data_IF_535334237817
#
_entry.id   IF_535334237817
#
_cell.length_a   1.000
_cell.length_b   1.000
_cell.length_c   1.000
_cell.angle_alpha   90.00
_cell.angle_beta   90.00
_cell.angle_gamma   90.00
#
_symmetry.space_group_name_H-M   'P 1'
#
loop_
_entity.id
_entity.type
_entity.pdbx_description
1 polymer ?
#
# COMPACT_ATOMS: atom_id res chain seq x y z
N UNK A 1 5.77 7.60 -12.06
CA UNK A 1 3.92 8.11 -11.75
C UNK A 1 3.11 6.84 -12.11
N UNK A 2 2.82 6.30 -11.24
CA UNK A 2 1.83 5.25 -11.38
C UNK A 2 0.58 5.96 -11.53
N UNK A 3 -0.21 6.17 -13.11
CA UNK A 3 -1.79 6.06 -12.60
C UNK A 3 -2.59 4.74 -12.65
N UNK A 4 -3.49 4.72 -11.72
CA UNK A 4 -4.36 3.82 -11.66
C UNK A 4 -6.13 4.01 -12.43
N UNK A 5 -6.54 2.63 -12.45
CA UNK A 5 -7.50 2.96 -13.33
C UNK A 5 -8.74 4.31 -12.60
N UNK A 6 -9.91 4.42 -13.22
CA UNK A 6 -10.47 5.50 -12.47
C UNK A 6 -11.47 5.38 -11.35
N UNK A 7 -11.11 5.40 -10.53
CA UNK A 7 -11.51 5.33 -8.49
C UNK A 7 -13.03 5.53 -8.72
N UNK A 8 -13.35 7.07 -9.17
CA UNK A 8 -14.33 7.71 -8.92
C UNK A 8 -15.09 8.20 -10.29
N UNK A 9 -16.36 8.82 -9.64
CA UNK A 9 -16.78 9.96 -10.92
C UNK A 9 -16.14 11.41 -9.80
N UNK A 10 -15.85 12.24 -10.94
CA UNK A 10 -15.87 13.55 -10.39
C UNK A 10 -16.56 14.39 -10.81
N UNK A 11 -16.76 15.63 -9.71
CA UNK A 11 -17.12 16.84 -10.14
C UNK A 11 -16.49 18.32 -9.94
N UNK A 12 -16.87 19.32 -9.98
CA UNK A 12 -15.61 20.39 -10.18
C UNK A 12 -15.29 20.92 -8.87
N UNK A 13 -15.70 20.47 -7.99
CA UNK A 13 -15.49 20.78 -6.07
C UNK A 13 -15.10 19.70 -5.50
N UNK A 14 -14.33 18.27 -6.21
CA UNK A 14 -14.11 17.01 -5.76
C UNK A 14 -12.54 16.84 -5.87
N UNK A 15 -12.66 15.84 -5.43
CA UNK A 15 -10.53 15.12 -5.57
C UNK A 15 -11.02 14.55 -6.95
N UNK A 16 -9.21 14.93 -7.51
CA UNK A 16 -9.12 14.69 -8.83
C UNK A 16 -9.64 13.12 -9.15
N UNK A 17 -9.79 13.04 -10.57
CA UNK A 17 -10.45 11.21 -10.94
C UNK A 17 -9.78 10.60 -11.06
N UNK A 18 -8.69 10.02 -11.14
CA UNK A 18 -7.08 9.24 -11.11
C UNK A 18 -6.83 9.84 -9.23
N UNK A 19 -6.05 8.15 -9.43
CA UNK A 19 -5.43 8.17 -8.11
C UNK A 19 -4.06 8.14 -8.12
N UNK A 20 -3.34 9.58 -7.94
CA UNK A 20 -1.72 9.27 -8.16
C UNK A 20 -1.13 9.32 -7.20
N UNK A 21 -0.18 8.02 -7.09
CA UNK A 21 0.87 7.54 -6.31
C UNK A 21 1.86 7.91 -6.51
N UNK A 22 2.72 9.68 -5.54
CA UNK A 22 4.01 9.78 -5.54
C UNK A 22 5.10 8.52 -4.84
N UNK A 23 6.52 8.81 -4.57
CA UNK A 23 6.79 8.37 -3.88
C UNK A 23 6.62 8.59 -1.99
N UNK A 24 6.11 9.72 -1.65
CA UNK A 24 5.88 10.15 -0.73
C UNK A 24 4.39 9.23 -0.44
N UNK A 25 3.50 8.80 -0.96
CA UNK A 25 2.43 8.31 -0.79
C UNK A 25 2.47 6.94 -0.79
N UNK A 26 3.43 6.20 -1.27
CA UNK A 26 3.77 4.59 -1.36
C UNK A 26 5.14 4.60 -0.06
N UNK A 27 5.61 5.39 0.73
CA UNK A 27 6.29 5.23 1.67
C UNK A 27 5.17 5.41 3.01
N UNK A 28 4.26 6.27 2.45
CA UNK A 28 3.36 6.49 3.85
C UNK A 28 2.62 5.42 3.77
N UNK A 29 2.19 4.23 2.74
CA UNK A 29 1.28 3.16 2.85
C UNK A 29 2.20 1.99 3.25
N UNK A 30 3.38 1.76 2.93
CA UNK A 30 4.73 0.92 3.28
C UNK A 30 5.01 1.00 4.38
N UNK A 31 5.73 2.39 5.00
CA UNK A 31 6.05 2.48 6.11
C UNK A 31 5.30 3.18 7.22
N UNK A 32 4.51 3.85 7.21
CA UNK A 32 4.29 4.64 7.86
C UNK A 32 2.60 3.90 8.38
N UNK A 33 2.60 2.89 8.14
CA UNK A 33 1.16 2.31 8.22
C UNK A 33 0.94 1.38 10.05
N UNK A 34 0.00 1.61 10.67
CA UNK A 34 0.60 1.02 12.19
C UNK A 34 0.40 -0.17 12.03
N UNK A 35 1.54 -0.68 12.36
CA UNK A 35 1.72 -2.16 12.38
C UNK A 35 3.28 -2.26 12.86
N UNK A 36 3.74 -3.32 13.79
CA UNK A 36 5.21 -3.68 14.31
C UNK A 36 5.59 -5.24 13.20
N UNK A 37 6.74 -4.72 13.01
CA UNK A 37 8.09 -5.59 12.52
C UNK A 37 8.44 -6.44 13.94
N UNK A 38 8.29 -7.80 14.20
CA UNK A 38 8.12 -8.64 14.84
C UNK A 38 8.62 -9.76 14.17
N UNK A 39 9.43 -11.11 15.68
CA UNK A 39 10.05 -12.31 15.10
C UNK A 39 9.57 -13.24 15.92
N UNK A 40 8.33 -13.56 15.98
CA UNK A 40 7.65 -14.55 16.55
C UNK A 40 8.00 -15.92 15.93
N UNK A 41 9.16 -17.10 17.24
CA UNK A 41 9.81 -17.96 16.55
C UNK A 41 11.23 -17.94 15.49
N UNK A 42 11.86 -16.53 15.34
CA UNK A 42 12.68 -16.45 14.34
C UNK A 42 12.48 -15.76 13.23
N UNK A 43 10.67 -16.23 12.90
CA UNK A 43 10.62 -15.31 11.32
C UNK A 43 9.96 -14.08 11.83
N UNK A 44 10.60 -13.43 10.87
CA UNK A 44 10.43 -11.66 10.13
C UNK A 44 8.69 -11.46 9.97
N UNK A 45 7.87 -10.81 10.94
CA UNK A 45 6.64 -11.40 10.65
C UNK A 45 5.78 -9.37 10.77
N UNK A 46 4.71 -8.89 10.15
CA UNK A 46 4.50 -8.03 10.19
C UNK A 46 3.20 -8.05 11.30
N UNK A 47 2.77 -7.79 12.02
CA UNK A 47 2.06 -7.45 12.84
C UNK A 47 1.11 -6.20 13.06
N UNK A 48 -0.22 -6.30 12.90
CA UNK A 48 -1.63 -5.37 12.52
C UNK A 48 -2.82 -5.41 12.66
N UNK A 49 -3.49 -4.46 13.29
CA UNK A 49 -4.76 -4.62 13.15
C UNK A 49 -5.52 -5.05 11.73
N UNK A 50 -6.49 -6.00 11.70
CA UNK A 50 -6.95 -6.90 10.52
C UNK A 50 -7.09 -6.07 9.67
N UNK A 51 -6.64 -6.02 8.40
CA UNK A 51 -7.28 -5.07 7.46
C UNK A 51 -6.76 -5.86 6.15
N UNK A 52 -8.23 -6.76 5.25
CA UNK A 52 -8.16 -7.40 3.96
C UNK A 52 -7.09 -6.52 2.68
N UNK A 53 -7.82 -5.10 2.71
CA UNK A 53 -7.09 -4.14 1.84
C UNK A 53 -5.55 -3.64 1.68
N UNK A 54 -5.30 -3.66 3.31
CA UNK A 54 -4.21 -3.38 3.49
C UNK A 54 -3.47 -4.90 3.20
N UNK A 55 -3.89 -6.04 3.48
CA UNK A 55 -2.60 -7.10 3.32
C UNK A 55 -2.69 -7.78 2.16
N UNK A 56 -3.89 -7.39 1.21
CA UNK A 56 -3.48 -7.93 -0.36
C UNK A 56 -2.84 -6.61 -0.73
N UNK A 57 -2.71 -5.47 -0.70
CA UNK A 57 -1.59 -4.41 -1.10
C UNK A 57 -0.29 -4.33 -0.93
N UNK A 58 -0.20 -5.02 0.47
CA UNK A 58 1.53 -5.26 0.91
C UNK A 58 1.71 -6.85 -0.25
N UNK A 59 1.43 -7.66 0.09
CA UNK A 59 1.18 -9.15 -0.54
C UNK A 59 1.84 -8.41 -2.12
N UNK A 60 1.11 -7.78 -2.92
CA UNK A 60 1.12 -7.08 -4.30
C UNK A 60 2.71 -6.37 -4.22
N UNK A 61 2.79 -5.85 -3.15
CA UNK A 61 3.91 -5.31 -3.30
C UNK A 61 5.61 -5.85 -3.36
N UNK A 62 5.47 -7.05 -1.99
CA UNK A 62 6.35 -8.30 -1.99
C UNK A 62 6.63 -8.98 -3.08
N UNK A 63 5.60 -9.05 -3.42
CA UNK A 63 5.80 -9.63 -4.98
C UNK A 63 6.09 -9.19 -6.41
N UNK A 64 5.54 -8.26 -6.54
CA UNK A 64 6.54 -7.37 -7.69
C UNK A 64 8.50 -6.64 -7.25
N UNK A 65 8.25 -6.87 -5.79
CA UNK A 65 9.60 -6.59 -5.63
C UNK A 65 10.61 -7.66 -5.32
N UNK A 66 10.09 -8.68 -5.02
CA UNK A 66 10.69 -10.36 -5.95
C UNK A 66 10.93 -10.43 -6.75
N UNK A 67 10.19 -10.19 -8.06
CA UNK A 67 10.40 -10.22 -9.40
C UNK A 67 11.50 -9.48 -10.05
N UNK A 68 11.84 -8.13 -8.95
CA UNK A 68 12.63 -7.55 -9.72
C UNK A 68 14.15 -7.45 -9.00
N UNK A 69 14.12 -8.44 -8.30
CA UNK A 69 15.35 -8.54 -7.57
C UNK A 69 16.47 -9.98 -7.95
#
# INVERSE_FOLDING_TARGET
MLCHEQARNTTEKRAPLWCFEQLGTVRRKLIQRAGRLTRPQGQLTLTMSANPAVKSELLHYLDAMKSAA
#
